data_IF_524916787917
#
_entry.id   IF_524916787917
#
_cell.length_a   1.000
_cell.length_b   1.000
_cell.length_c   1.000
_cell.angle_alpha   90.00
_cell.angle_beta   90.00
_cell.angle_gamma   90.00
#
_symmetry.space_group_name_H-M   'P 1'
#
loop_
_entity.id
_entity.type
_entity.pdbx_description
1 polymer ?
#
# COMPACT_ATOMS: atom_id res chain seq x y z
N UNK A 1 15.71 5.65 -4.75
CA UNK A 1 15.19 7.04 -3.58
C UNK A 1 13.86 7.49 -4.28
N UNK A 2 12.84 6.55 -5.23
CA UNK A 2 12.19 6.74 -6.06
C UNK A 2 10.38 5.42 -5.59
N UNK A 3 10.26 5.31 -4.49
CA UNK A 3 9.26 4.55 -4.04
C UNK A 3 8.40 4.84 -3.15
N UNK A 4 7.71 6.10 -3.37
CA UNK A 4 7.16 7.17 -2.39
C UNK A 4 5.66 7.75 -3.08
N UNK A 5 4.80 6.72 -3.46
CA UNK A 5 3.53 7.37 -3.86
C UNK A 5 2.79 6.49 -4.95
N UNK A 6 2.79 4.92 -5.00
CA UNK A 6 1.70 3.71 -5.29
C UNK A 6 1.02 3.80 -4.30
N UNK A 7 -0.52 3.81 -4.23
CA UNK A 7 -1.28 3.35 -3.56
C UNK A 7 -1.25 1.98 -3.80
N UNK A 8 -0.97 1.59 -2.10
CA UNK A 8 -1.39 -0.07 -2.16
C UNK A 8 -2.32 -1.07 -2.96
N UNK A 9 -3.69 -0.35 -2.82
CA UNK A 9 -4.54 -0.84 -3.70
C UNK A 9 -4.14 -1.46 -4.96
N UNK A 10 -3.27 -1.00 -6.34
CA UNK A 10 -2.32 -1.89 -7.20
C UNK A 10 -1.47 -2.60 -6.67
N UNK A 11 -0.97 -3.13 -5.37
CA UNK A 11 -0.58 -3.76 -5.18
C UNK A 11 -0.88 -5.37 -3.97
N UNK A 12 -2.00 -5.26 -4.38
CA UNK A 12 -2.86 -6.21 -2.52
C UNK A 12 -3.40 -6.80 -3.44
N UNK A 13 -3.66 -7.47 -4.47
CA UNK A 13 -3.55 -8.85 -4.85
C UNK A 13 -2.16 -10.17 -4.91
N UNK A 14 -2.07 -10.57 -4.01
CA UNK A 14 -1.53 -12.16 -3.84
C UNK A 14 -0.80 -12.05 -2.40
N UNK A 15 -1.55 -13.09 -1.87
CA UNK A 15 -1.07 -14.11 -0.17
C UNK A 15 -1.67 -15.14 -0.27
N UNK A 16 -2.12 -15.93 -1.00
CA UNK A 16 -2.43 -17.45 -0.54
C UNK A 16 -1.61 -18.26 -1.62
N UNK A 17 -1.27 -18.94 -0.47
CA UNK A 17 -0.16 -20.66 -1.09
C UNK A 17 1.07 -19.70 -0.06
N UNK A 18 2.21 -20.82 0.86
CA UNK A 18 1.56 -21.46 1.47
C UNK A 18 1.88 -21.87 2.60
N UNK A 19 1.87 -22.43 3.44
CA UNK A 19 2.63 -22.07 4.93
C UNK A 19 2.79 -24.15 5.09
N UNK A 20 3.64 -25.18 5.20
CA UNK A 20 4.05 -26.37 5.15
C UNK A 20 5.73 -26.34 5.62
N UNK A 21 6.71 -26.50 6.89
CA UNK A 21 6.33 -27.06 8.15
C UNK A 21 7.79 -26.80 8.74
N UNK A 22 7.82 -26.49 9.91
CA UNK A 22 9.19 -26.43 10.88
C UNK A 22 8.68 -28.14 11.14
N UNK A 23 9.96 -28.87 11.32
CA UNK A 23 10.11 -29.59 11.91
C UNK A 23 10.91 -30.99 11.58
N UNK A 24 12.63 -31.03 11.66
CA UNK A 24 12.75 -31.88 13.30
C UNK A 24 14.68 -31.72 13.56
N UNK A 25 14.82 -30.81 14.81
CA UNK A 25 16.28 -31.21 15.06
C UNK A 25 15.79 -31.60 16.22
N UNK A 26 16.21 -33.06 17.11
CA UNK A 26 16.75 -33.40 18.41
C UNK A 26 16.92 -35.16 17.82
N UNK A 27 18.11 -35.53 17.95
CA UNK A 27 19.00 -35.93 18.79
C UNK A 27 20.01 -36.82 18.30
N UNK A 28 21.16 -36.66 19.67
CA UNK A 28 22.86 -37.55 19.02
C UNK A 28 22.74 -38.68 19.86
N UNK A 29 22.94 -39.62 19.37
CA UNK A 29 23.35 -41.10 19.28
C UNK A 29 23.51 -41.78 18.61
N UNK A 30 24.24 -42.19 17.67
CA UNK A 30 24.32 -43.51 17.22
C UNK A 30 25.59 -43.82 16.24
N UNK A 31 25.91 -44.98 15.82
CA UNK A 31 27.01 -44.90 15.13
C UNK A 31 27.42 -44.75 13.99
N UNK A 32 28.86 -44.48 13.77
CA UNK A 32 29.61 -43.97 12.16
C UNK A 32 28.89 -44.87 11.12
N UNK A 33 28.50 -45.89 11.20
CA UNK A 33 28.12 -47.04 9.94
C UNK A 33 26.92 -47.01 9.84
N UNK A 34 26.10 -46.49 10.13
CA UNK A 34 24.61 -45.71 9.90
C UNK A 34 24.30 -44.41 9.64
N UNK A 35 25.16 -43.20 9.77
CA UNK A 35 24.89 -42.33 9.41
C UNK A 35 25.30 -42.05 8.00
N UNK A 36 25.67 -42.77 7.17
CA UNK A 36 25.93 -42.87 5.56
C UNK A 36 24.65 -43.34 5.15
N UNK A 37 24.22 -44.66 5.43
CA UNK A 37 22.97 -44.71 4.67
C UNK A 37 21.90 -43.77 5.28
N UNK A 38 21.96 -43.58 6.45
CA UNK A 38 20.68 -42.18 6.75
C UNK A 38 20.91 -41.02 5.98
N UNK A 39 22.18 -40.53 6.09
CA UNK A 39 22.59 -39.32 5.37
C UNK A 39 22.13 -39.39 3.84
N UNK A 40 22.52 -40.40 3.09
CA UNK A 40 22.02 -40.58 1.71
C UNK A 40 20.23 -40.96 1.47
N UNK A 41 19.73 -41.56 2.56
CA UNK A 41 17.99 -41.38 2.55
C UNK A 41 17.44 -40.06 2.78
N UNK A 42 18.28 -39.26 3.76
CA UNK A 42 17.66 -37.91 3.83
C UNK A 42 17.84 -37.09 2.76
N UNK A 43 19.06 -37.36 2.29
CA UNK A 43 19.69 -36.17 0.85
C UNK A 43 18.70 -36.49 0.10
N UNK A 44 18.14 -37.80 -0.16
CA UNK A 44 17.18 -37.89 -1.13
C UNK A 44 15.80 -37.76 -1.22
N UNK A 45 15.82 -37.78 0.04
CA UNK A 45 14.29 -37.07 0.52
C UNK A 45 14.30 -35.37 0.73
N UNK A 46 15.35 -35.00 1.03
CA UNK A 46 15.70 -33.26 0.58
C UNK A 46 15.55 -33.30 -0.67
N UNK A 47 15.99 -34.26 -1.62
CA UNK A 47 16.29 -33.75 -3.15
C UNK A 47 14.67 -34.11 -3.82
N UNK A 48 14.21 -35.12 -3.31
CA UNK A 48 12.59 -35.14 -3.64
C UNK A 48 11.35 -34.20 -3.03
N UNK A 49 11.90 -33.59 -1.79
CA UNK A 49 11.04 -32.55 -1.37
C UNK A 49 11.20 -31.32 -2.37
N UNK A 50 12.55 -31.26 -2.66
CA UNK A 50 12.56 -29.75 -3.74
C UNK A 50 12.24 -29.95 -4.72
N UNK A 51 12.62 -31.10 -5.00
CA UNK A 51 11.99 -31.28 -6.74
C UNK A 51 10.45 -31.34 -6.75
N UNK A 52 9.77 -31.74 -5.55
CA UNK A 52 8.44 -31.38 -5.36
C UNK A 52 7.83 -30.20 -5.22
N UNK A 53 8.50 -29.03 -4.47
CA UNK A 53 7.95 -27.67 -4.39
C UNK A 53 8.77 -26.92 -5.84
N UNK A 54 9.73 -27.18 -6.59
CA UNK A 54 10.10 -27.24 -7.75
C UNK A 54 8.85 -27.08 -9.15
N UNK A 55 8.63 -28.38 -9.01
CA UNK A 55 7.26 -28.96 -9.92
C UNK A 55 6.08 -28.31 -9.50
N UNK A 56 5.24 -27.65 -8.14
CA UNK A 56 4.38 -27.11 -7.62
C UNK A 56 5.02 -25.80 -8.18
N UNK A 57 6.23 -25.18 -8.17
CA UNK A 57 6.49 -23.51 -8.18
C UNK A 57 6.26 -23.29 -10.04
N UNK A 58 6.90 -24.31 -10.44
CA UNK A 58 6.77 -24.35 -11.95
C UNK A 58 5.28 -24.38 -12.85
N UNK A 59 4.44 -25.33 -11.96
CA UNK A 59 3.03 -25.35 -12.26
C UNK A 59 1.96 -24.52 -12.01
N UNK A 60 2.15 -23.67 -10.84
CA UNK A 60 1.84 -22.26 -10.52
C UNK A 60 2.52 -21.32 -11.09
N UNK A 61 3.61 -21.30 -11.93
CA UNK A 61 3.98 -20.12 -13.04
C UNK A 61 3.28 -20.35 -13.92
N UNK A 62 3.16 -21.31 -14.35
CA UNK A 62 2.23 -21.69 -15.69
C UNK A 62 1.01 -21.26 -15.63
N UNK A 63 0.56 -21.60 -14.60
CA UNK A 63 -0.83 -21.06 -14.39
C UNK A 63 -1.29 -19.30 -14.41
N UNK A 64 -0.07 -18.81 -13.72
CA UNK A 64 -0.17 -17.45 -14.24
C UNK A 64 0.10 -17.03 -15.26
N UNK A 65 0.76 -17.26 -15.41
CA UNK A 65 1.89 -17.28 -17.47
C UNK A 65 0.41 -17.69 -18.34
N UNK A 66 -0.36 -18.60 -18.18
CA UNK A 66 -1.95 -18.82 -18.54
C UNK A 66 -2.68 -17.68 -18.56
N UNK A 67 -3.21 -17.19 -16.96
CA UNK A 67 -3.69 -16.16 -16.56
C UNK A 67 -3.88 -14.45 -17.59
N UNK A 68 -2.33 -14.52 -17.57
CA UNK A 68 -2.25 -13.32 -18.52
C UNK A 68 -1.97 -13.38 -19.86
N UNK A 69 -1.74 -14.84 -20.59
CA UNK A 69 -2.06 -14.68 -21.92
C UNK A 69 -3.85 -14.37 -21.87
N UNK A 70 -4.46 -14.72 -21.11
CA UNK A 70 -5.93 -14.83 -21.53
C UNK A 70 -6.45 -12.98 -21.20
N UNK A 71 -5.93 -12.61 -20.19
CA UNK A 71 -6.32 -11.36 -20.20
C UNK A 71 -5.59 -10.67 -21.48
N UNK A 72 -4.33 -10.71 -21.77
CA UNK A 72 -3.65 -10.29 -22.70
C UNK A 72 -4.42 -10.22 -24.25
N UNK A 73 -5.30 -11.18 -24.96
CA UNK A 73 -6.45 -11.67 -25.62
C UNK A 73 -7.06 -10.75 -25.56
N UNK A 74 -8.16 -11.02 -24.33
CA UNK A 74 -8.99 -10.05 -24.39
C UNK A 74 -8.97 -8.60 -24.01
N UNK A 75 -8.04 -7.97 -23.79
CA UNK A 75 -7.60 -6.56 -23.87
C UNK A 75 -6.84 -6.52 -25.33
N UNK A 76 -6.31 -6.71 -26.02
CA UNK A 76 -6.48 -7.13 -27.63
C UNK A 76 -7.85 -7.06 -28.20
N UNK A 77 -8.60 -7.91 -27.68
CA UNK A 77 -9.97 -7.63 -28.83
C UNK A 77 -10.81 -6.72 -28.18
N UNK A 78 -10.13 -5.72 -27.62
CA UNK A 78 -10.56 -4.36 -26.97
C UNK A 78 -11.48 -4.22 -25.43
N UNK A 79 -11.18 -5.27 -25.11
CA UNK A 79 -11.97 -5.78 -23.31
C UNK A 79 -11.60 -4.49 -22.55
N UNK A 80 -12.48 -3.47 -22.17
CA UNK A 80 -12.05 -1.81 -21.31
C UNK A 80 -11.78 -2.70 -20.11
N UNK A 81 -11.69 -4.11 -19.15
CA UNK A 81 -11.38 -4.41 -18.14
C UNK A 81 -10.65 -4.98 -17.95
N UNK A 82 -10.12 -5.90 -19.45
CA UNK A 82 -8.73 -6.93 -19.73
C UNK A 82 -7.78 -5.62 -20.08
N UNK A 83 -7.86 -4.31 -20.73
CA UNK A 83 -6.89 -3.27 -20.79
C UNK A 83 -6.78 -2.70 -19.37
N UNK A 84 -7.39 -2.35 -18.85
CA UNK A 84 -7.57 -2.04 -17.52
C UNK A 84 -6.49 -2.90 -16.65
N UNK A 85 -6.67 -4.09 -16.63
CA UNK A 85 -5.36 -4.94 -16.01
C UNK A 85 -4.41 -4.90 -16.34
N UNK A 86 -4.32 -5.17 -17.53
CA UNK A 86 -2.86 -4.65 -18.98
C UNK A 86 -2.19 -3.52 -17.97
N UNK A 87 -3.29 -2.55 -18.34
CA UNK A 87 -2.20 -1.33 -17.21
C UNK A 87 -2.08 -1.32 -16.26
N UNK A 88 -3.16 -1.78 -15.40
CA UNK A 88 -2.38 -2.19 -13.95
C UNK A 88 -1.00 -3.40 -13.62
N UNK A 89 -1.12 -4.28 -14.35
CA UNK A 89 0.47 -5.25 -14.73
C UNK A 89 1.35 -4.19 -15.09
N UNK A 90 1.18 -3.84 -15.94
CA UNK A 90 2.35 -2.90 -16.31
C UNK A 90 3.20 -1.63 -15.28
N UNK A 91 2.05 -1.17 -14.90
CA UNK A 91 2.36 -0.38 -13.57
C UNK A 91 3.09 -1.23 -11.79
N UNK A 92 2.55 -2.53 -12.07
CA UNK A 92 3.06 -2.76 -10.95
C UNK A 92 3.97 -3.83 -11.00
N UNK A 93 4.47 -4.27 -12.54
CA UNK A 93 5.66 -4.97 -12.73
C UNK A 93 4.70 -6.70 -13.06
N UNK A 94 3.53 -6.53 -12.76
CA UNK A 94 2.95 -8.25 -12.02
C UNK A 94 3.18 -9.01 -13.51
N UNK A 95 3.36 -10.16 -13.77
CA UNK A 95 3.32 -10.86 -14.73
C UNK A 95 5.01 -10.16 -15.36
N UNK A 96 5.90 -9.59 -15.11
CA UNK A 96 7.10 -9.36 -16.04
C UNK A 96 7.44 -7.96 -15.27
N UNK A 97 8.17 -7.15 -15.70
CA UNK A 97 8.75 -5.31 -15.29
C UNK A 97 7.82 -5.07 -15.54
N UNK A 98 8.36 -3.57 -14.74
CA UNK A 98 7.40 -2.53 -14.89
C UNK A 98 8.07 -1.78 -16.25
N UNK A 99 6.80 -1.49 -16.99
CA UNK A 99 6.96 -0.93 -18.26
C UNK A 99 5.62 0.48 -18.45
N UNK A 100 6.41 2.01 -17.93
CA UNK A 100 5.48 2.98 -17.90
C UNK A 100 4.49 3.44 -19.35
N UNK A 101 5.50 2.99 -20.21
CA UNK A 101 5.09 3.56 -22.10
C UNK A 101 3.98 2.18 -22.29
N UNK A 102 4.04 0.72 -22.09
CA UNK A 102 2.95 -0.03 -22.12
C UNK A 102 1.74 0.02 -21.35
N UNK A 103 1.99 0.88 -20.15
CA UNK A 103 1.52 0.90 -19.28
C UNK A 103 0.18 2.06 -19.86
N UNK A 104 1.22 3.57 -20.10
CA UNK A 104 0.02 4.49 -20.60
C UNK A 104 -0.72 3.87 -21.93
N UNK A 105 -0.30 3.12 -22.57
CA UNK A 105 -1.07 2.72 -23.65
C UNK A 105 -2.30 1.90 -23.55
N UNK A 106 -1.94 1.10 -22.65
CA UNK A 106 -3.01 -0.01 -22.33
C UNK A 106 -4.19 0.83 -21.21
N UNK A 107 -3.39 1.85 -20.10
CA UNK A 107 -4.57 2.70 -19.78
C UNK A 107 -5.44 3.56 -20.23
N UNK A 108 -5.04 4.14 -21.51
CA UNK A 108 -5.39 5.29 -22.11
C UNK A 108 -6.48 4.04 -23.01
N UNK A 109 -6.10 3.78 -23.75
CA UNK A 109 -7.45 2.59 -24.18
C UNK A 109 -8.70 2.16 -22.98
N UNK A 110 -8.37 1.84 -22.15
CA UNK A 110 -9.73 1.70 -21.16
C UNK A 110 -10.21 2.92 -20.51
N UNK A 111 -9.36 4.01 -20.38
CA UNK A 111 -9.81 5.34 -20.09
C UNK A 111 -10.72 5.56 -21.11
N UNK A 112 -10.64 5.79 -22.11
CA UNK A 112 -11.23 6.38 -23.09
C UNK A 112 -12.95 5.41 -23.32
N UNK A 113 -12.49 4.20 -23.23
CA UNK A 113 -14.02 3.48 -22.75
C UNK A 113 -14.69 3.84 -21.60
N UNK A 114 -14.18 4.60 -20.87
CA UNK A 114 -15.06 5.21 -19.39
C UNK A 114 -14.41 4.40 -18.33
N UNK A 115 -13.36 3.58 -18.37
CA UNK A 115 -12.93 3.12 -16.76
C UNK A 115 -12.83 3.59 -15.79
N UNK A 116 -13.01 3.95 -15.43
CA UNK A 116 -12.80 4.94 -13.81
C UNK A 116 -11.36 4.74 -13.23
N UNK A 117 -11.06 3.51 -13.01
CA UNK A 117 -9.85 3.20 -12.13
C UNK A 117 -8.65 3.50 -13.46
N UNK A 118 -9.43 3.07 -14.74
CA UNK A 118 -8.13 3.49 -15.71
C UNK A 118 -8.10 5.11 -15.71
N UNK A 119 -9.12 5.72 -15.78
CA UNK A 119 -8.85 7.39 -15.82
C UNK A 119 -8.24 7.78 -14.71
N UNK A 120 -8.41 7.19 -13.60
CA UNK A 120 -7.70 7.41 -12.53
C UNK A 120 -5.93 7.12 -12.61
N UNK A 121 -5.78 6.20 -12.85
CA UNK A 121 -4.28 6.16 -13.39
C UNK A 121 -3.78 6.60 -14.76
N UNK A 122 -4.42 7.32 -15.13
CA UNK A 122 -4.02 7.73 -16.78
C UNK A 122 -3.56 9.20 -15.33
N UNK A 123 -4.63 9.86 -14.99
CA UNK A 123 -4.34 10.88 -14.00
C UNK A 123 -2.73 11.04 -13.66
N UNK A 124 -2.75 9.70 -12.60
CA UNK A 124 -1.58 9.48 -12.12
C UNK A 124 -0.46 9.27 -13.03
N UNK A 125 -0.16 9.00 -14.05
CA UNK A 125 0.50 8.86 -15.22
C UNK A 125 0.84 10.35 -15.97
N UNK A 126 -0.01 11.29 -16.11
CA UNK A 126 0.11 12.43 -16.43
C UNK A 126 0.83 13.04 -15.19
N UNK A 127 0.65 12.87 -13.72
CA UNK A 127 0.79 13.80 -12.93
C UNK A 127 2.37 13.36 -12.36
N UNK A 128 3.05 12.32 -12.51
CA UNK A 128 4.32 11.79 -11.95
C UNK A 128 5.28 12.01 -13.72
N UNK A 129 4.85 11.92 -14.64
CA UNK A 129 5.32 11.76 -16.22
C UNK A 129 5.35 10.63 -15.89
N UNK A 130 4.60 9.51 -16.14
CA UNK A 130 5.40 7.71 -16.03
C UNK A 130 4.83 7.59 -17.31
N UNK A 131 5.61 7.10 -18.21
CA UNK A 131 5.38 7.13 -19.89
C UNK A 131 4.64 7.66 -20.74
N UNK A 132 4.54 9.06 -20.05
CA UNK A 132 4.01 10.34 -20.88
C UNK A 132 4.85 11.31 -20.37
N UNK A 133 5.07 12.59 -21.15
CA UNK A 133 5.61 14.03 -20.34
C UNK A 133 4.20 14.29 -19.11
N UNK A 134 5.11 15.07 -18.04
CA UNK A 134 4.48 15.08 -17.25
C UNK A 134 3.19 16.47 -17.66
N UNK A 135 1.98 15.85 -17.25
CA UNK A 135 1.08 17.30 -17.38
C UNK A 135 -0.22 17.63 -16.73
N UNK A 136 0.34 18.61 -15.45
CA UNK A 136 -1.28 18.63 -14.76
C UNK A 136 -2.07 18.74 -14.83
N UNK A 137 -2.62 19.53 -16.25
CA UNK A 137 -3.60 19.73 -16.69
C UNK A 137 -4.15 18.58 -17.25
N UNK A 138 -3.64 17.38 -18.05
CA UNK A 138 -3.90 16.48 -18.49
C UNK A 138 -4.37 15.68 -16.79
N UNK A 139 -3.31 15.26 -16.14
CA UNK A 139 -3.72 15.18 -15.04
C UNK A 139 -4.93 15.60 -14.21
N UNK A 140 -5.38 16.64 -14.08
CA UNK A 140 -6.46 16.95 -13.51
C UNK A 140 -7.90 16.87 -14.57
N UNK A 141 -7.94 17.14 -15.30
CA UNK A 141 -9.26 16.06 -16.88
C UNK A 141 -9.26 15.12 -16.03
N UNK A 142 -8.55 13.63 -16.06
CA UNK A 142 -8.62 12.41 -15.89
C UNK A 142 -8.71 12.24 -14.74
N UNK A 143 -8.71 12.92 -13.36
CA UNK A 143 -9.05 12.96 -11.87
C UNK A 143 -10.39 12.77 -12.21
N UNK A 144 -10.89 14.11 -12.84
CA UNK A 144 -12.26 14.72 -13.42
C UNK A 144 -13.00 13.61 -13.81
N UNK A 145 -12.59 12.88 -15.11
CA UNK A 145 -13.17 12.04 -15.69
C UNK A 145 -13.53 10.69 -14.17
N UNK A 146 -12.57 10.14 -13.75
CA UNK A 146 -12.37 9.02 -12.98
C UNK A 146 -13.63 9.26 -11.75
N UNK A 147 -13.51 10.83 -10.89
CA UNK A 147 -14.32 11.81 -9.90
C UNK A 147 -15.44 11.63 -10.27
N UNK A 148 -16.06 12.16 -11.28
CA UNK A 148 -17.43 11.98 -11.67
C UNK A 148 -17.92 10.53 -11.85
N UNK A 149 -17.13 9.92 -11.87
CA UNK A 149 -18.07 8.45 -11.97
C UNK A 149 -18.00 7.73 -10.08
N UNK A 150 -17.82 8.93 -9.47
CA UNK A 150 -17.88 7.91 -7.88
C UNK A 150 -15.79 7.35 -7.01
N UNK A 151 -15.09 7.31 -8.26
CA UNK A 151 -13.62 7.06 -7.77
C UNK A 151 -13.11 8.03 -7.22
N UNK A 152 -12.93 7.56 -5.53
CA UNK A 152 -12.74 7.82 -4.21
C UNK A 152 -10.98 8.45 -4.56
N UNK A 153 -10.26 7.87 -5.42
CA UNK A 153 -9.06 8.24 -4.98
C UNK A 153 -8.70 9.34 -5.87
N UNK A 154 -9.63 9.62 -7.19
CA UNK A 154 -9.71 10.14 -8.39
C UNK A 154 -10.62 11.77 -7.70
N UNK A 155 -11.25 11.81 -7.05
CA UNK A 155 -11.87 12.97 -6.35
C UNK A 155 -10.81 13.55 -5.22
N UNK A 156 -10.11 12.41 -4.49
CA UNK A 156 -9.05 13.07 -3.53
C UNK A 156 -8.02 13.81 -3.86
N UNK A 157 -7.76 12.78 -4.91
CA UNK A 157 -6.52 14.22 -6.15
C UNK A 157 -6.60 14.80 -7.02
N UNK A 158 -8.04 15.39 -7.46
CA UNK A 158 -8.58 16.41 -7.89
C UNK A 158 -8.98 16.96 -6.77
N UNK A 159 -9.13 17.05 -5.48
CA UNK A 159 -9.48 18.20 -4.53
C UNK A 159 -8.06 18.29 -4.22
N UNK A 160 -6.86 17.32 -4.16
CA UNK A 160 -5.67 18.08 -4.15
C UNK A 160 -5.63 19.18 -4.95
N UNK A 161 -5.83 18.79 -6.47
CA UNK A 161 -5.61 19.68 -7.40
C UNK A 161 -5.92 21.35 -7.38
N UNK A 162 -6.98 21.31 -6.87
CA UNK A 162 -7.78 22.42 -6.68
C UNK A 162 -7.39 23.28 -5.44
N UNK A 163 -7.08 22.27 -4.20
CA UNK A 163 -6.21 22.88 -3.09
C UNK A 163 -5.20 23.97 -3.70
N UNK A 164 -4.47 23.13 -4.30
CA UNK A 164 -2.84 23.74 -5.25
C UNK A 164 -3.07 24.62 -5.97
N UNK A 165 -4.04 24.77 -6.81
CA UNK A 165 -4.19 25.20 -8.27
C UNK A 165 -3.79 24.59 -9.73
N UNK A 166 -2.88 23.34 -9.24
CA UNK A 166 -2.05 22.04 -10.22
C UNK A 166 -3.12 21.78 -11.73
N UNK A 167 -3.17 22.26 -12.69
CA UNK A 167 -3.53 21.89 -13.95
C UNK A 167 -5.25 22.57 -13.57
N UNK A 168 -5.89 22.95 -12.32
CA UNK A 168 -7.12 23.51 -12.90
C UNK A 168 -7.04 25.10 -11.75
N UNK A 169 -7.78 26.25 -12.19
CA UNK A 169 -7.52 27.00 -11.36
C UNK A 169 -8.15 27.09 -9.90
N UNK A 170 -7.04 27.36 -8.64
CA UNK A 170 -6.97 27.25 -7.40
C UNK A 170 -8.73 27.65 -6.96
N UNK A 171 -8.88 26.72 -5.98
CA UNK A 171 -10.43 26.35 -5.62
C UNK A 171 -10.41 25.64 -4.29
N UNK A 172 -10.16 26.40 -3.38
CA UNK A 172 -9.72 25.42 -1.84
C UNK A 172 -10.80 25.12 -1.34
N UNK A 173 -11.93 25.45 -1.66
CA UNK A 173 -13.49 25.57 -1.10
C UNK A 173 -14.03 23.88 -1.71
N UNK A 174 -13.72 24.16 -3.10
CA UNK A 174 -14.28 22.65 -4.05
C UNK A 174 -13.74 21.78 -3.48
N UNK A 175 -12.40 21.87 -3.29
CA UNK A 175 -11.07 21.11 -3.57
C UNK A 175 -11.23 20.37 -2.13
N UNK A 176 -11.34 21.04 -0.93
CA UNK A 176 -11.85 20.43 0.64
C UNK A 176 -13.04 19.89 0.45
N UNK A 177 -14.20 19.68 -0.36
CA UNK A 177 -15.55 19.06 -0.19
C UNK A 177 -15.41 17.74 -1.06
N UNK A 178 -14.47 17.58 -2.31
CA UNK A 178 -13.94 16.90 -2.65
C UNK A 178 -13.26 15.87 -1.66
N UNK A 179 -12.52 15.86 -0.83
CA UNK A 179 -11.41 15.38 -0.10
C UNK A 179 -12.08 15.13 0.74
N UNK A 180 -13.20 15.71 1.88
CA UNK A 180 -13.82 15.53 2.86
C UNK A 180 -14.77 14.38 2.17
N UNK A 181 -15.44 14.46 0.58
CA UNK A 181 -16.59 13.17 0.15
C UNK A 181 -15.57 12.10 0.25
N UNK A 182 -14.70 11.90 -0.23
CA UNK A 182 -13.77 10.86 -0.07
C UNK A 182 -13.16 10.30 1.36
N UNK A 183 -13.08 11.39 2.58
CA UNK A 183 -13.02 10.93 3.31
C UNK A 183 -14.05 10.14 4.61
N UNK A 184 -15.07 10.97 4.15
CA UNK A 184 -16.60 10.22 4.83
C UNK A 184 -16.76 8.72 4.21
N UNK A 185 -16.32 8.52 2.79
CA UNK A 185 -16.59 6.72 2.40
C UNK A 185 -15.12 6.05 3.17
N UNK A 186 -14.28 6.36 4.17
CA UNK A 186 -13.51 5.89 4.05
C UNK A 186 -11.65 5.44 3.41
N UNK A 187 -11.76 6.73 2.68
CA UNK A 187 -10.46 6.32 1.76
C UNK A 187 -9.09 7.26 2.66
N UNK A 188 -8.28 5.97 3.25
CA UNK A 188 -7.10 6.61 4.35
C UNK A 188 -6.40 7.61 3.73
N UNK A 189 -6.30 7.57 2.30
CA UNK A 189 -5.49 8.93 1.57
C UNK A 189 -6.32 10.37 2.04
N UNK A 190 -7.58 10.15 1.56
CA UNK A 190 -8.51 11.54 1.96
C UNK A 190 -8.23 11.67 3.20
N UNK A 191 -8.33 10.68 4.18
CA UNK A 191 -8.49 10.84 5.97
C UNK A 191 -7.43 11.76 6.47
N UNK A 192 -6.26 11.11 6.10
CA UNK A 192 -4.70 11.69 5.99
C UNK A 192 -4.80 13.43 5.93
N UNK A 193 -5.60 13.37 4.31
CA UNK A 193 -5.48 15.22 3.96
C UNK A 193 -6.33 15.73 4.92
N UNK A 194 -7.64 15.19 5.60
CA UNK A 194 -8.15 15.78 6.42
C UNK A 194 -7.63 16.13 7.61
N UNK A 195 -6.68 15.51 8.23
CA UNK A 195 -5.78 15.43 9.28
C UNK A 195 -5.22 16.45 8.72
N UNK A 196 -3.94 16.73 7.92
CA UNK A 196 -3.60 17.70 7.73
C UNK A 196 -3.90 19.24 7.25
N UNK A 197 -5.43 19.20 6.61
CA UNK A 197 -5.68 20.28 6.65
C UNK A 197 -6.11 21.18 7.78
N UNK A 198 -6.61 20.35 8.42
CA UNK A 198 -6.97 20.57 10.11
C UNK A 198 -5.91 20.94 10.81
N UNK A 199 -4.33 21.02 10.21
CA UNK A 199 -3.32 20.91 11.24
C UNK A 199 -2.38 22.06 10.53
N UNK A 200 -2.77 22.38 9.50
CA UNK A 200 -2.00 23.42 8.87
C UNK A 200 -3.53 24.62 7.88
N UNK A 201 -4.42 24.52 8.82
CA UNK A 201 -5.63 25.11 8.46
C UNK A 201 -5.93 25.84 7.02
N UNK A 202 -6.10 24.51 6.18
CA UNK A 202 -6.25 24.56 4.53
C UNK A 202 -7.94 24.41 4.67
N UNK A 203 -8.75 25.50 4.37
CA UNK A 203 -9.51 25.45 3.69
C UNK A 203 -10.98 25.16 5.22
N UNK A 204 -10.11 25.09 6.17
CA UNK A 204 -10.86 24.81 7.64
C UNK A 204 -10.15 25.70 8.95
N UNK A 205 -10.56 26.25 10.31
CA UNK A 205 -9.79 26.36 11.06
C UNK A 205 -8.93 25.39 11.93
N UNK A 206 -8.07 25.64 12.07
CA UNK A 206 -6.72 24.96 12.95
C UNK A 206 -8.02 24.24 14.11
N UNK A 207 -7.42 23.09 14.08
CA UNK A 207 -8.03 22.15 15.47
C UNK A 207 -7.30 20.41 15.26
N UNK A 208 -6.38 20.74 16.17
CA UNK A 208 -5.67 19.63 16.49
C UNK A 208 -6.39 18.46 16.72
N UNK A 209 -7.33 18.55 17.76
CA UNK A 209 -8.38 17.29 17.91
C UNK A 209 -8.66 16.78 16.40
N UNK A 210 -9.52 17.62 15.71
CA UNK A 210 -10.38 16.74 14.92
C UNK A 210 -8.95 16.41 13.92
N UNK A 211 -7.91 16.90 14.05
CA UNK A 211 -6.49 16.21 13.17
C UNK A 211 -6.26 15.09 13.43
N UNK A 212 -6.27 15.12 14.74
CA UNK A 212 -5.80 13.71 15.36
C UNK A 212 -7.37 12.32 14.93
N UNK A 213 -8.71 12.82 15.05
CA UNK A 213 -9.51 11.85 14.84
C UNK A 213 -9.81 11.71 13.61
N UNK A 214 -9.36 12.45 12.38
CA UNK A 214 -8.97 11.96 11.06
C UNK A 214 -7.84 11.26 10.56
N UNK A 215 -6.61 11.27 11.37
CA UNK A 215 -5.60 10.12 11.48
C UNK A 215 -5.80 9.56 11.85
N UNK A 216 -6.40 8.83 13.14
CA UNK A 216 -6.54 7.73 13.85
C UNK A 216 -7.32 7.25 12.47
N UNK A 217 -8.30 7.44 11.97
CA UNK A 217 -9.12 6.63 10.97
C UNK A 217 -8.57 6.22 9.77
N UNK A 218 -7.35 6.90 9.20
CA UNK A 218 -6.50 6.46 8.13
C UNK A 218 -5.25 5.25 8.93
N UNK A 219 -4.55 5.74 9.87
CA UNK A 219 -4.17 5.26 10.65
C UNK A 219 -4.31 3.71 11.03
N UNK A 220 -5.18 3.32 11.48
CA UNK A 220 -6.02 2.03 11.66
C UNK A 220 -6.26 1.71 10.13
N UNK A 221 -6.24 2.12 9.11
CA UNK A 221 -6.20 0.93 7.95
C UNK A 221 -5.07 0.93 7.39
N UNK A 222 -3.82 1.14 8.20
CA UNK A 222 -2.24 1.16 7.61
C UNK A 222 -1.89 2.35 7.01
N UNK A 223 -2.65 3.22 7.02
CA UNK A 223 -1.55 4.00 5.84
C UNK A 223 -0.56 5.19 6.64
N UNK A 224 0.07 4.83 6.46
CA UNK A 224 1.43 4.84 7.12
C UNK A 224 2.00 6.64 7.31
N UNK A 225 1.71 7.44 7.14
CA UNK A 225 2.17 8.59 6.86
C UNK A 225 1.02 8.77 8.57
N UNK A 226 0.01 8.83 8.32
CA UNK A 226 -1.05 8.96 9.05
C UNK A 226 -0.56 8.19 10.94
N UNK A 227 -0.17 7.05 10.43
CA UNK A 227 0.66 6.25 11.84
C UNK A 227 1.67 7.44 12.29
N UNK A 228 2.43 7.57 11.45
CA UNK A 228 3.48 8.20 12.13
C UNK A 228 3.22 9.58 12.32
N UNK A 229 2.34 10.16 11.87
CA UNK A 229 1.40 11.72 12.24
C UNK A 229 0.94 11.47 13.80
N UNK A 230 0.30 10.16 13.71
CA UNK A 230 -0.65 9.72 15.43
C UNK A 230 0.56 9.35 16.60
N UNK A 231 1.88 8.76 16.21
CA UNK A 231 3.23 8.75 16.54
C UNK A 231 3.79 10.10 17.16
N UNK A 232 3.81 10.99 16.50
CA UNK A 232 4.60 12.40 16.58
C UNK A 232 3.75 12.45 17.52
N UNK A 233 2.52 13.18 17.35
CA UNK A 233 0.95 13.51 18.00
C UNK A 233 1.17 13.23 19.56
N UNK A 234 1.02 11.99 20.11
CA UNK A 234 1.24 11.21 21.15
C UNK A 234 2.79 11.22 21.90
N UNK A 235 4.00 11.71 20.96
CA UNK A 235 4.85 11.95 21.64
C UNK A 235 4.83 13.37 22.44
N UNK A 236 4.28 14.48 21.50
CA UNK A 236 4.58 15.32 22.10
C UNK A 236 3.12 16.04 22.94
N UNK A 237 1.41 15.48 22.81
CA UNK A 237 0.62 15.57 23.71
C UNK A 237 -0.10 17.10 22.22
N UNK A 238 0.21 16.58 21.27
CA UNK A 238 -0.30 17.52 20.26
C UNK A 238 -1.71 17.42 19.41
N UNK A 239 -2.92 17.94 20.12
CA UNK A 239 -4.32 17.47 20.11
C UNK A 239 -4.54 16.00 20.50
N UNK A 240 -3.78 15.28 21.00
CA UNK A 240 -4.16 13.88 21.97
C UNK A 240 -3.20 13.59 23.14
N UNK A 241 -3.67 12.74 24.48
CA UNK A 241 -2.70 13.30 25.13
C UNK A 241 -1.64 12.52 25.37
N UNK A 242 -0.44 12.92 25.80
CA UNK A 242 0.75 12.80 25.78
C UNK A 242 1.00 11.22 25.81
N UNK A 243 1.14 10.44 25.40
CA UNK A 243 1.31 8.89 25.33
C UNK A 243 2.60 8.11 24.89
N UNK A 244 3.98 7.58 25.77
CA UNK A 244 4.55 7.44 24.90
C UNK A 244 4.54 5.95 24.34
N UNK A 245 3.41 4.92 24.98
CA UNK A 245 2.94 3.80 24.19
C UNK A 245 2.60 4.03 23.30
N UNK A 246 1.71 4.29 22.82
CA UNK A 246 1.12 5.04 21.95
C UNK A 246 1.91 5.75 21.06
N UNK A 247 2.46 5.98 21.13
CA UNK A 247 3.20 7.24 20.35
C UNK A 247 4.66 6.29 19.68
N UNK A 248 5.53 5.38 20.23
CA UNK A 248 6.16 4.14 19.79
C UNK A 248 5.24 3.05 19.27
N UNK A 249 4.35 2.40 19.67
CA UNK A 249 2.99 1.74 18.78
C UNK A 249 3.15 2.09 17.12
N UNK A 250 2.65 3.48 17.57
CA UNK A 250 2.36 4.21 16.22
C UNK A 250 3.41 4.58 15.34
N UNK A 251 4.68 4.77 15.79
CA UNK A 251 6.08 4.90 15.09
C UNK A 251 6.66 3.73 14.89
N UNK A 252 6.51 2.52 15.74
CA UNK A 252 6.90 0.80 14.96
C UNK A 252 6.39 0.58 13.74
N UNK A 253 5.05 0.99 13.85
CA UNK A 253 4.02 0.86 12.41
C UNK A 253 4.53 1.43 11.51
N UNK A 254 4.27 2.37 11.50
CA UNK A 254 5.01 3.03 10.32
C UNK A 254 6.20 3.18 10.06
N UNK A 255 7.35 2.51 11.09
CA UNK A 255 9.08 2.41 11.12
C UNK A 255 9.44 1.28 9.97
N UNK A 256 8.02 0.14 9.77
CA UNK A 256 8.45 -0.70 8.49
C UNK A 256 8.44 -0.07 7.36
N UNK A 257 8.08 1.25 6.56
CA UNK A 257 8.10 1.34 5.40
C UNK A 257 8.72 2.84 5.63
N UNK A 258 9.04 3.60 7.05
CA UNK A 258 9.75 4.81 6.58
C UNK A 258 10.55 4.78 7.77
N UNK A 259 11.94 5.54 7.61
CA UNK A 259 13.02 5.68 8.11
C UNK A 259 13.24 6.31 9.13
N UNK A 260 12.30 7.55 8.73
CA UNK A 260 12.59 8.23 10.21
C UNK A 260 11.40 8.19 11.30
N UNK A 261 10.37 7.24 11.02
CA UNK A 261 9.49 7.35 12.25
C UNK A 261 10.25 5.62 12.75
N UNK A 262 11.04 4.69 12.16
CA UNK A 262 11.37 3.95 12.90
C UNK A 262 13.00 4.44 13.60
N UNK A 263 13.53 5.08 13.04
CA UNK A 263 14.48 6.12 14.21
C UNK A 263 13.82 6.67 15.23
N UNK A 264 12.80 7.17 14.97
CA UNK A 264 12.38 7.84 16.69
C UNK A 264 11.24 6.89 17.32
N UNK A 265 11.14 6.15 16.63
CA UNK A 265 10.39 4.70 17.75
C UNK A 265 12.09 4.18 18.44
N UNK A 266 13.01 3.88 17.89
CA UNK A 266 14.19 3.92 18.62
C UNK A 266 14.76 4.57 20.06
N UNK A 267 14.51 5.90 19.35
CA UNK A 267 14.73 6.84 20.54
C UNK A 267 13.88 6.95 21.81
N UNK A 268 12.48 7.38 21.21
CA UNK A 268 11.41 6.42 22.92
C UNK A 268 11.63 5.52 23.53
N UNK A 269 12.44 4.31 22.63
CA UNK A 269 13.05 3.22 23.92
C UNK A 269 13.85 3.57 24.96
N UNK A 270 14.57 4.78 25.02
CA UNK A 270 15.45 5.19 25.96
C UNK A 270 15.11 6.09 26.77
N UNK A 271 13.47 6.63 26.46
CA UNK A 271 12.99 7.30 27.56
C UNK A 271 11.51 6.31 27.92
N UNK A 272 11.46 5.23 27.82
CA UNK A 272 10.54 4.18 28.62
C UNK A 272 10.74 3.47 29.54
N UNK A 273 9.97 2.70 30.48
CA UNK A 273 10.02 1.91 31.16
C UNK A 273 10.01 0.57 30.32
N UNK A 274 10.48 -0.29 31.09
CA UNK A 274 10.53 -2.28 30.07
C UNK A 274 8.90 -2.26 30.27
N UNK A 275 8.17 -2.04 30.95
CA UNK A 275 6.61 -2.54 31.10
C UNK A 275 6.40 -1.87 29.92
N UNK A 276 6.27 -0.28 30.02
CA UNK A 276 5.49 0.45 28.65
C UNK A 276 6.24 -0.29 27.06
N UNK A 277 7.55 -0.62 27.16
CA UNK A 277 8.14 -0.84 26.06
C UNK A 277 7.25 -2.57 25.25
N UNK A 278 7.52 -3.06 26.37
CA UNK A 278 6.64 -4.42 26.44
C UNK A 278 5.29 -4.02 25.63
N UNK A 279 4.41 -3.54 26.29
CA UNK A 279 3.02 -3.27 26.23
C UNK A 279 3.09 -2.17 24.65
N UNK A 280 3.60 -1.50 24.12
CA UNK A 280 3.84 -0.58 22.95
C UNK A 280 3.86 -2.09 21.58
N UNK A 281 5.51 -3.01 22.41
CA UNK A 281 5.25 -3.95 21.26
C UNK A 281 4.02 -4.91 20.99
N UNK A 282 3.39 -5.12 22.42
CA UNK A 282 2.09 -6.11 21.78
C UNK A 282 0.56 -5.08 21.50
N UNK A 283 1.29 -4.16 21.59
CA UNK A 283 -0.40 -3.70 20.99
C UNK A 283 0.45 -3.27 19.32
N UNK A 284 1.23 -3.33 19.22
CA UNK A 284 1.90 -3.03 17.73
C UNK A 284 1.49 -4.47 16.91
N UNK A 285 1.74 -5.85 17.59
CA UNK A 285 1.60 -7.02 17.18
C UNK A 285 0.23 -7.47 16.82
N UNK A 286 -0.46 -6.96 17.75
CA UNK A 286 -1.71 -7.40 18.02
C UNK A 286 -2.54 -6.31 17.17
N UNK A 287 -2.55 -4.62 16.79
CA UNK A 287 -2.85 -4.54 15.23
C UNK A 287 -2.99 -5.54 14.02
N UNK A 288 -1.19 -5.40 13.84
CA UNK A 288 -0.78 -6.28 12.34
C UNK A 288 -1.46 -8.16 12.42
N UNK A 289 -1.83 -8.47 13.97
CA UNK A 289 -2.47 -9.85 13.29
C UNK A 289 -3.90 -9.58 13.31
N UNK A 290 -4.83 -8.71 13.78
CA UNK A 290 -5.91 -8.54 13.48
C UNK A 290 -6.04 -8.33 11.85
N UNK A 291 -5.18 -7.61 11.54
CA UNK A 291 -5.39 -7.08 9.89
C UNK A 291 -4.99 -8.55 8.94
N UNK A 292 -3.87 -9.37 9.77
CA UNK A 292 -4.58 -10.28 8.92
C UNK A 292 -5.09 -11.44 8.60
N UNK A 293 -6.26 -11.20 9.63
CA UNK A 293 -7.43 -11.82 9.56
C UNK A 293 -8.97 -11.48 8.75
N UNK A 294 -8.27 -10.00 8.33
CA UNK A 294 -8.79 -9.25 7.77
C UNK A 294 -8.91 -8.73 6.24
N UNK A 295 -7.52 -9.57 5.79
CA UNK A 295 -7.23 -9.54 4.19
C UNK A 295 -7.26 -11.02 3.81
#
# INVERSE_FOLDING_TARGET
MLMRGVPKKIIFILCISCLIAITTACDKSKSKSDEISHSASVVQQSQSAQRVASVDKAHVEKIEQNKIAVVRRAAEDGNAEAQELMCRNYVSGYGGTVDYHKAFSWCQKSADQGRAGAQYVLGWMYKYGLGVEKNDSQAASWFKKGADQGDLDAQCDLGSAYVKGRGVSKDVGHGMQLILASAEKGLPKAQYFMGAAYIHAVGVERDYRKAMGWNRKAAEQGYIDAQRVLGIAHQKGDGVEKDLVQAHKWLSLAGVENGDAKKRAKQLEQEMSAAQLQLAKEMALRWKSQRKVQN
#
